data_IF_124608042980
#
_entry.id   IF_124608042980
#
_cell.length_a   1.000
_cell.length_b   1.000
_cell.length_c   1.000
_cell.angle_alpha   90.00
_cell.angle_beta   90.00
_cell.angle_gamma   90.00
#
_symmetry.space_group_name_H-M   'P 1'
#
loop_
_entity.id
_entity.type
_entity.pdbx_description
1 polymer ?
#
# COMPACT_ATOMS: atom_id res chain seq x y z
N UNK A 1 18.28 10.44 -18.36
CA UNK A 1 16.81 10.94 -17.98
C UNK A 1 16.50 9.67 -16.72
N UNK A 2 15.95 10.00 -15.91
CA UNK A 2 15.49 9.66 -14.20
C UNK A 2 14.07 8.63 -14.79
N UNK A 3 13.71 7.30 -14.65
CA UNK A 3 12.40 7.36 -15.15
C UNK A 3 11.62 7.76 -13.88
N UNK A 4 10.42 8.05 -14.09
CA UNK A 4 9.43 8.38 -12.96
C UNK A 4 9.12 7.64 -11.92
N UNK A 5 8.95 7.86 -10.81
CA UNK A 5 8.85 6.53 -9.69
C UNK A 5 7.09 6.45 -9.67
N UNK A 6 6.89 5.26 -9.48
CA UNK A 6 5.70 5.01 -9.33
C UNK A 6 5.32 3.99 -7.82
N UNK A 7 4.74 4.09 -7.06
CA UNK A 7 4.42 3.36 -5.84
C UNK A 7 2.81 2.82 -5.49
N UNK A 8 2.90 1.39 -5.26
CA UNK A 8 1.28 1.33 -5.24
C UNK A 8 1.88 0.27 -4.12
N UNK A 9 0.47 0.04 -3.41
CA UNK A 9 0.31 -0.68 -2.19
C UNK A 9 -0.63 -1.54 -2.35
N UNK A 10 -1.02 -2.35 -2.19
CA UNK A 10 -1.31 -3.66 -1.97
C UNK A 10 -1.70 -4.52 -0.82
N UNK A 11 -2.95 -4.43 -0.63
CA UNK A 11 -3.44 -5.16 0.21
C UNK A 11 -3.64 -7.18 0.72
N UNK A 12 -3.15 -7.58 1.30
CA UNK A 12 -2.98 -8.86 1.05
C UNK A 12 -3.84 -9.76 1.26
N UNK A 13 -4.74 -10.01 0.42
CA UNK A 13 -6.24 -10.48 -0.23
C UNK A 13 -5.69 -12.04 -0.62
N UNK A 14 -4.99 -12.19 -1.25
CA UNK A 14 -4.61 -13.58 -2.00
C UNK A 14 -5.60 -13.67 -3.08
N UNK A 15 -6.53 -13.03 -3.10
CA UNK A 15 -7.68 -13.37 -4.52
C UNK A 15 -7.78 -12.15 -4.74
N UNK A 16 -6.93 -12.13 -6.09
CA UNK A 16 -7.16 -11.17 -7.13
C UNK A 16 -8.32 -11.69 -8.26
N UNK A 17 -9.31 -10.81 -8.52
CA UNK A 17 -10.20 -11.33 -9.45
C UNK A 17 -9.64 -10.46 -10.91
N UNK A 18 -10.06 -11.62 -11.88
CA UNK A 18 -9.88 -11.38 -13.37
C UNK A 18 -10.07 -9.94 -13.92
N UNK A 19 -11.34 -8.95 -12.83
CA UNK A 19 -11.55 -7.61 -12.84
C UNK A 19 -9.76 -6.95 -13.24
N UNK A 20 -8.79 -7.64 -11.35
CA UNK A 20 -7.84 -6.59 -11.01
C UNK A 20 -7.11 -6.68 -12.07
N UNK A 21 -6.69 -8.21 -12.36
CA UNK A 21 -5.84 -8.16 -13.50
C UNK A 21 -6.06 -7.55 -14.84
N UNK A 22 -7.05 -7.14 -15.01
CA UNK A 22 -7.04 -6.42 -16.78
C UNK A 22 -7.39 -5.19 -16.48
N UNK A 23 -7.52 -4.67 -15.12
CA UNK A 23 -7.89 -3.32 -15.09
C UNK A 23 -6.87 -2.41 -14.63
N UNK A 24 -5.71 -2.65 -13.66
CA UNK A 24 -4.81 -2.94 -13.03
C UNK A 24 -3.21 -3.48 -13.67
N UNK A 25 -2.91 -4.75 -12.62
CA UNK A 25 -2.36 -5.64 -12.95
C UNK A 25 -1.83 -5.77 -14.80
N UNK A 26 -2.61 -5.55 -15.71
CA UNK A 26 -1.87 -5.47 -17.11
C UNK A 26 -1.25 -4.51 -17.52
N UNK A 27 -1.92 -3.47 -16.80
CA UNK A 27 -0.94 -2.15 -17.33
C UNK A 27 0.15 -2.22 -16.10
N UNK A 28 0.39 -2.23 -15.01
CA UNK A 28 1.73 -2.54 -14.36
C UNK A 28 2.32 -2.81 -14.50
N UNK A 29 2.57 -4.75 -15.42
CA UNK A 29 3.43 -4.98 -16.21
C UNK A 29 4.33 -4.62 -17.35
N UNK A 30 3.46 -3.32 -18.29
CA UNK A 30 3.88 -2.76 -19.17
C UNK A 30 4.70 -0.90 -18.46
N UNK A 31 4.31 -1.31 -17.42
CA UNK A 31 4.84 0.49 -16.71
C UNK A 31 6.24 -0.31 -16.48
N UNK A 32 6.78 -1.24 -15.94
CA UNK A 32 7.89 -1.83 -15.52
C UNK A 32 8.84 -1.02 -16.58
N UNK A 33 8.77 -1.19 -17.78
CA UNK A 33 9.73 -0.41 -18.79
C UNK A 33 10.46 0.78 -18.83
N UNK A 34 9.16 1.82 -18.32
CA UNK A 34 8.85 2.87 -18.68
C UNK A 34 8.83 4.20 -16.95
N UNK A 35 8.95 2.81 -16.22
CA UNK A 35 9.04 3.67 -14.55
C UNK A 35 9.70 3.21 -14.24
N UNK A 36 10.02 3.65 -12.49
CA UNK A 36 10.49 2.98 -11.67
C UNK A 36 9.50 2.71 -11.05
N UNK A 37 9.08 1.22 -11.04
CA UNK A 37 8.04 0.97 -9.90
C UNK A 37 8.05 -0.20 -8.68
N UNK A 38 7.30 0.80 -7.42
CA UNK A 38 7.87 0.05 -6.54
C UNK A 38 5.89 -0.35 -5.66
N UNK A 39 6.14 -1.88 -5.66
CA UNK A 39 4.81 -2.97 -5.03
C UNK A 39 5.49 -2.91 -3.85
N UNK A 40 4.58 -1.96 -2.68
CA UNK A 40 4.59 -2.64 -1.35
C UNK A 40 3.45 -3.80 -1.05
N UNK A 41 3.46 -4.86 -0.48
CA UNK A 41 2.14 -5.31 0.27
C UNK A 41 2.14 -4.86 1.06
N UNK A 42 1.11 -4.26 1.91
CA UNK A 42 0.51 -3.57 2.66
C UNK A 42 0.27 -4.31 4.12
N UNK A 43 0.70 -5.16 4.74
CA UNK A 43 1.01 -5.97 5.63
C UNK A 43 0.26 -5.39 6.98
N UNK A 44 1.12 -4.32 7.10
CA UNK A 44 0.71 -3.64 8.40
C UNK A 44 -0.43 -2.51 8.87
N UNK A 45 -1.12 -2.04 7.05
CA UNK A 45 -2.32 -2.21 7.42
C UNK A 45 -3.45 -2.73 7.21
N UNK A 46 -3.38 -4.15 6.93
CA UNK A 46 -3.92 -5.19 7.27
C UNK A 46 -4.72 -5.46 8.32
N UNK A 47 -3.59 -5.27 9.42
CA UNK A 47 -3.54 -5.55 10.72
C UNK A 47 -4.85 -4.28 11.19
N UNK A 48 -5.09 -3.21 11.08
CA UNK A 48 -6.08 -2.12 11.46
C UNK A 48 -7.69 -2.97 11.77
N UNK A 49 -7.68 -4.25 10.96
CA UNK A 49 -8.71 -4.43 11.34
C UNK A 49 -8.46 -6.25 11.85
N UNK A 50 -9.05 -6.57 12.74
CA UNK A 50 -8.77 -8.23 12.82
C UNK A 50 -8.65 -9.53 12.10
N UNK A 51 -7.53 -10.04 12.07
CA UNK A 51 -6.96 -11.03 11.39
C UNK A 51 -7.02 -12.55 11.94
N UNK A 52 -7.08 -13.55 11.24
CA UNK A 52 -5.97 -14.98 11.06
C UNK A 52 -4.92 -14.73 11.28
N UNK A 53 -4.18 -14.81 11.68
CA UNK A 53 -2.09 -14.67 11.81
C UNK A 53 -1.74 -15.79 10.68
N UNK A 54 -2.84 -17.02 10.42
CA UNK A 54 -1.89 -17.81 9.51
C UNK A 54 -2.47 -17.87 8.23
N UNK A 55 -3.76 -17.30 8.53
CA UNK A 55 -4.67 -16.18 7.08
C UNK A 55 -3.90 -15.15 6.13
N UNK A 56 -2.91 -14.39 7.32
CA UNK A 56 -2.55 -13.41 6.65
C UNK A 56 -1.28 -13.47 6.55
N UNK A 57 -0.68 -14.42 6.92
CA UNK A 57 0.88 -15.01 6.17
C UNK A 57 0.64 -15.26 5.18
N UNK A 58 -0.96 -16.09 4.96
CA UNK A 58 -0.46 -17.34 3.41
C UNK A 58 -1.06 -16.30 2.55
N UNK A 59 -2.02 -14.79 2.57
CA UNK A 59 -2.60 -14.06 1.99
C UNK A 59 -1.29 -13.37 1.15
N UNK A 60 -0.10 -12.76 2.11
CA UNK A 60 0.74 -12.06 1.80
C UNK A 60 2.19 -13.40 0.62
N UNK A 61 2.22 -14.04 1.13
CA UNK A 61 2.85 -15.02 0.06
C UNK A 61 2.09 -15.36 -1.48
N UNK A 62 0.30 -15.22 -1.24
CA UNK A 62 0.39 -15.42 -2.10
C UNK A 62 -0.20 -13.94 -3.08
N UNK A 63 0.00 -13.26 -2.71
CA UNK A 63 -0.58 -12.18 -3.14
C UNK A 63 1.16 -11.68 -3.92
N UNK A 64 2.00 -11.57 -3.33
CA UNK A 64 3.44 -11.66 -3.75
C UNK A 64 3.72 -13.07 -5.02
N UNK A 65 3.01 -14.22 -4.66
CA UNK A 65 3.55 -14.93 -5.85
C UNK A 65 2.84 -14.68 -7.08
N UNK A 66 1.77 -14.19 -7.02
CA UNK A 66 0.36 -13.71 -7.78
C UNK A 66 1.19 -12.90 -8.48
N UNK A 67 1.48 -11.56 -7.99
CA UNK A 67 2.10 -10.79 -8.82
C UNK A 67 3.29 -10.84 -9.78
N UNK A 68 4.13 -11.94 -9.00
CA UNK A 68 5.68 -12.16 -9.75
C UNK A 68 4.98 -13.25 -11.04
N UNK A 69 3.66 -13.82 -10.84
CA UNK A 69 2.74 -14.42 -11.97
C UNK A 69 2.61 -13.99 -13.15
N UNK A 70 1.83 -12.89 -12.81
CA UNK A 70 1.18 -12.21 -13.55
C UNK A 70 2.11 -11.10 -14.13
N UNK A 71 3.73 -11.09 -14.17
CA UNK A 71 4.68 -10.28 -14.81
C UNK A 71 5.38 -9.47 -14.11
N UNK A 72 5.40 -8.98 -12.81
CA UNK A 72 6.09 -8.36 -12.25
C UNK A 72 7.92 -8.74 -12.02
N UNK A 73 8.73 -7.98 -12.33
CA UNK A 73 9.69 -8.86 -12.90
C UNK A 73 10.65 -7.83 -11.49
N UNK A 74 11.07 -8.68 -10.46
CA UNK A 74 12.09 -7.97 -9.62
C UNK A 74 13.23 -7.65 -9.73
N UNK A 75 13.46 -7.19 -11.21
CA UNK A 75 14.59 -7.15 -11.60
C UNK A 75 14.57 -6.05 -12.45
N UNK A 76 13.00 -5.05 -12.40
CA UNK A 76 12.92 -4.14 -13.20
C UNK A 76 12.04 -3.60 -12.28
N UNK A 77 11.31 -4.06 -11.39
CA UNK A 77 10.65 -3.11 -9.94
C UNK A 77 11.04 -3.85 -8.97
N UNK A 78 10.92 -2.87 -7.78
CA UNK A 78 11.04 -3.19 -6.35
C UNK A 78 9.56 -3.89 -5.75
N UNK A 79 9.65 -4.80 -5.50
CA UNK A 79 8.51 -5.51 -4.95
C UNK A 79 8.88 -6.27 -3.48
N UNK A 80 8.42 -5.28 -2.32
CA UNK A 80 8.54 -6.04 -0.88
C UNK A 80 7.43 -6.19 -0.04
N UNK A 81 7.56 -6.68 1.03
CA UNK A 81 6.75 -6.72 2.34
C UNK A 81 6.62 -5.95 3.17
N UNK A 82 5.67 -5.05 3.30
CA UNK A 82 5.86 -3.43 3.83
C UNK A 82 6.64 -4.15 5.24
N UNK A 83 6.33 -4.74 6.12
CA UNK A 83 6.62 -4.80 7.68
C UNK A 83 8.34 -5.31 7.91
N UNK A 84 8.53 -5.74 6.57
CA UNK A 84 9.95 -6.13 5.91
C UNK A 84 11.13 -4.93 6.16
N UNK A 85 10.51 -3.91 6.06
CA UNK A 85 10.99 -2.54 5.87
C UNK A 85 10.65 -1.46 7.42
N UNK A 86 11.46 -1.15 7.98
CA UNK A 86 10.83 -0.73 9.48
C UNK A 86 11.24 0.30 9.37
N UNK A 87 11.90 0.97 8.13
CA UNK A 87 11.53 2.61 7.82
C UNK A 87 9.84 3.06 7.90
N UNK A 88 9.16 2.38 7.50
CA UNK A 88 7.81 3.00 7.22
C UNK A 88 7.26 3.00 8.69
N UNK A 89 7.28 2.17 9.87
CA UNK A 89 6.41 2.85 10.62
C UNK A 89 7.56 3.72 11.52
N UNK A 90 8.98 3.78 11.23
CA UNK A 90 9.51 4.97 11.94
C UNK A 90 9.51 5.84 11.59
N UNK A 91 9.26 6.13 10.09
CA UNK A 91 8.55 7.45 9.65
C UNK A 91 7.12 7.93 9.88
N UNK A 92 6.69 6.69 10.06
CA UNK A 92 5.13 7.21 10.47
C UNK A 92 4.99 7.84 11.75
N UNK A 93 5.98 7.31 12.71
CA UNK A 93 5.92 7.83 13.85
C UNK A 93 5.93 9.33 14.16
N UNK A 94 7.07 9.30 13.33
CA UNK A 94 7.61 11.09 12.76
C UNK A 94 6.40 12.15 11.99
N UNK A 95 6.31 11.36 11.29
CA UNK A 95 4.83 12.15 10.51
C UNK A 95 3.45 12.19 11.78
N UNK A 96 3.34 11.21 12.40
CA UNK A 96 2.50 11.79 13.53
C UNK A 96 2.15 12.87 14.38
N UNK A 97 4.04 13.04 14.66
CA UNK A 97 4.13 14.58 15.61
C UNK A 97 3.84 15.57 14.59
N UNK A 98 3.48 15.56 12.93
CA UNK A 98 3.24 16.54 12.00
C UNK A 98 1.92 16.46 11.43
N UNK A 99 1.08 15.40 11.90
CA UNK A 99 -0.48 15.59 11.43
C UNK A 99 -1.22 15.97 12.76
N UNK A 100 -2.31 16.46 12.08
CA UNK A 100 -3.69 17.22 13.63
C UNK A 100 -4.39 16.00 13.73
N UNK A 101 -4.52 16.00 14.65
CA UNK A 101 -6.04 14.88 15.02
C UNK A 101 -6.79 15.60 14.23
N UNK A 102 -7.19 16.43 14.21
CA UNK A 102 -8.55 17.23 13.66
C UNK A 102 -8.63 16.44 11.45
N UNK A 103 -7.13 16.57 11.04
CA UNK A 103 -7.16 15.68 9.64
C UNK A 103 -7.82 14.09 9.77
N UNK A 104 -7.17 13.54 11.09
CA UNK A 104 -7.40 12.54 10.71
C UNK A 104 -8.96 12.08 11.52
N UNK A 105 -9.63 12.37 11.89
CA UNK A 105 -10.87 12.48 12.49
C UNK A 105 -11.79 13.21 11.49
N UNK A 106 -11.72 13.92 10.60
CA UNK A 106 -12.24 14.24 9.60
C UNK A 106 -12.45 13.19 8.30
N UNK A 107 -11.15 12.55 8.24
CA UNK A 107 -11.11 11.48 7.22
C UNK A 107 -12.72 10.56 7.13
N UNK A 108 -13.18 10.81 5.33
CA UNK A 108 -14.63 9.43 5.16
C UNK A 108 -14.51 8.10 5.57
N UNK A 109 -13.19 7.58 5.24
CA UNK A 109 -12.82 6.35 5.30
C UNK A 109 -12.75 5.68 6.97
N UNK A 110 -12.25 6.89 7.75
CA UNK A 110 -12.02 6.33 9.19
C UNK A 110 -13.47 6.79 9.24
N UNK A 111 -14.58 7.34 9.02
CA UNK A 111 -15.97 7.16 9.95
C UNK A 111 -16.64 6.07 9.59
N UNK A 112 -16.62 5.45 7.80
CA UNK A 112 -16.99 4.85 7.57
C UNK A 112 -17.09 3.27 8.08
N UNK A 113 -15.35 3.29 8.27
CA UNK A 113 -14.82 1.93 8.99
C UNK A 113 -15.31 2.00 10.52
N UNK A 114 -15.28 3.07 11.05
CA UNK A 114 -15.59 2.84 12.40
C UNK A 114 -16.82 2.96 12.49
N UNK A 115 -18.33 3.20 11.83
CA UNK A 115 -19.69 3.12 11.50
C UNK A 115 -19.05 1.12 11.53
N UNK A 116 -18.85 0.53 10.53
CA UNK A 116 -19.28 -0.75 9.87
C UNK A 116 -18.28 -1.59 11.20
N UNK A 117 -16.96 -1.21 11.67
CA UNK A 117 -16.77 -2.00 12.63
C UNK A 117 -16.85 -1.69 14.04
N UNK A 118 -17.66 -0.69 14.37
CA UNK A 118 -17.67 -0.36 15.85
C UNK A 118 -17.21 -1.05 17.34
N UNK A 119 -17.00 -2.20 17.20
CA UNK A 119 -16.88 -3.67 18.20
C UNK A 119 -14.87 -3.13 18.25
N UNK A 120 -14.43 -2.55 17.12
CA UNK A 120 -13.04 -2.84 16.66
C UNK A 120 -11.92 -1.18 16.42
N UNK A 121 -12.94 -0.17 16.65
CA UNK A 121 -12.59 1.06 16.80
C UNK A 121 -10.51 1.52 17.21
N UNK A 122 -10.00 0.85 16.94
CA UNK A 122 -8.88 0.85 17.26
C UNK A 122 -8.17 2.31 16.80
N UNK A 123 -6.80 2.69 17.61
CA UNK A 123 -5.23 3.76 17.10
C UNK A 123 -5.36 3.41 15.90
N UNK A 124 -5.01 2.18 15.30
CA UNK A 124 -4.23 1.96 14.45
C UNK A 124 -5.17 2.41 12.93
N UNK A 125 -6.50 2.24 13.16
CA UNK A 125 -7.74 2.76 12.12
C UNK A 125 -7.98 4.26 11.90
N UNK A 126 -7.20 4.44 13.17
CA UNK A 126 -7.48 5.85 13.24
C UNK A 126 -6.40 6.65 12.03
N UNK A 127 -5.33 6.10 12.80
CA UNK A 127 -3.79 6.76 12.47
C UNK A 127 -3.39 6.26 10.36
N UNK A 128 -3.53 5.06 10.49
CA UNK A 128 -3.24 4.90 8.85
C UNK A 128 -2.91 5.48 8.02
N UNK A 129 -3.64 6.88 8.08
CA UNK A 129 -3.74 7.62 6.69
C UNK A 129 -2.06 7.89 6.64
N UNK A 130 -1.69 7.94 8.29
CA UNK A 130 -0.01 8.84 8.24
C UNK A 130 0.95 7.38 7.99
N UNK A 131 0.41 6.20 8.73
CA UNK A 131 1.52 5.33 7.89
C UNK A 131 1.50 5.25 6.61
N UNK A 132 0.52 5.40 5.73
CA UNK A 132 0.41 5.54 3.75
C UNK A 132 1.12 6.50 3.56
N UNK A 133 0.89 7.67 4.58
CA UNK A 133 2.02 8.56 3.96
C UNK A 133 3.96 8.56 3.93
N UNK A 134 3.82 7.85 5.17
CA UNK A 134 4.91 7.32 5.75
C UNK A 134 5.42 6.16 4.26
N UNK A 135 4.28 5.33 4.14
CA UNK A 135 4.91 4.43 2.80
C UNK A 135 5.31 5.04 1.33
N UNK A 136 4.44 6.32 1.27
CA UNK A 136 4.35 7.41 -0.51
C UNK A 136 5.98 8.16 -0.26
N UNK A 137 5.84 9.12 0.46
CA UNK A 137 7.03 10.16 1.26
C UNK A 137 8.80 9.68 0.99
N UNK A 138 9.15 8.54 1.47
CA UNK A 138 10.30 8.10 0.69
C UNK A 138 10.74 7.94 -0.58
N UNK A 139 9.53 7.99 -1.49
CA UNK A 139 9.76 8.36 -2.71
C UNK A 139 10.00 8.81 -3.47
N UNK A 140 11.54 9.37 -4.06
CA UNK A 140 11.97 10.93 -4.53
C UNK A 140 10.71 11.50 -5.62
N UNK A 141 9.96 12.28 -4.97
CA UNK A 141 9.38 12.78 -7.00
C UNK A 141 10.15 13.27 -7.69
N UNK A 142 9.65 13.45 -8.97
CA UNK A 142 10.91 13.94 -9.98
C UNK A 142 9.80 15.45 -10.16
N UNK A 143 10.73 16.39 -9.90
CA UNK A 143 9.89 17.73 -10.34
C UNK A 143 9.53 17.35 -12.07
N UNK A 144 8.19 17.85 -12.67
CA UNK A 144 7.10 18.17 -13.93
C UNK A 144 7.09 16.89 -14.59
N UNK A 145 7.37 15.14 -13.65
CA UNK A 145 6.52 14.02 -14.45
C UNK A 145 5.32 14.14 -13.62
N UNK A 146 4.80 14.03 -14.00
CA UNK A 146 2.79 13.54 -13.79
C UNK A 146 2.69 12.47 -12.91
N UNK A 147 3.55 12.07 -12.10
CA UNK A 147 3.70 10.93 -11.57
C UNK A 147 2.26 10.16 -10.57
N UNK A 148 1.69 8.84 -11.83
CA UNK A 148 0.64 8.55 -11.18
C UNK A 148 0.79 8.15 -9.75
N UNK A 149 0.56 8.20 -8.76
CA UNK A 149 0.22 7.99 -7.37
C UNK A 149 -1.39 6.98 -7.29
N UNK A 150 -1.04 5.78 -7.67
CA UNK A 150 -2.50 5.46 -8.14
C UNK A 150 -2.64 3.80 -7.09
N UNK A 151 -3.44 4.59 -6.02
CA UNK A 151 -4.01 3.72 -5.33
C UNK A 151 -4.76 2.61 -5.63
N UNK A 152 -4.47 1.59 -5.74
CA UNK A 152 -5.91 0.63 -5.59
C UNK A 152 -6.10 -0.09 -4.07
N UNK A 153 -7.22 0.21 -3.66
CA UNK A 153 -7.31 -0.45 -2.29
C UNK A 153 -8.56 -0.96 -3.28
N UNK A 154 -8.84 -2.06 -3.42
CA UNK A 154 -10.08 -2.75 -2.59
C UNK A 154 -10.28 -3.18 -1.43
#
# INVERSE_FOLDING_TARGET
MTKPIVFSGAQPSGELTIGNYMGALRQWVNMQDDYHCIYCIVDQHAITVRQDPQQLRKATLDTLALYLACGIDPQKSTIFVQSHVPEHAQLGWALNCYTYFGELSRMTQFKDKSARYAENINAGLFDYPVLMAADILPVPDQPGSGGRRSETAP
#
